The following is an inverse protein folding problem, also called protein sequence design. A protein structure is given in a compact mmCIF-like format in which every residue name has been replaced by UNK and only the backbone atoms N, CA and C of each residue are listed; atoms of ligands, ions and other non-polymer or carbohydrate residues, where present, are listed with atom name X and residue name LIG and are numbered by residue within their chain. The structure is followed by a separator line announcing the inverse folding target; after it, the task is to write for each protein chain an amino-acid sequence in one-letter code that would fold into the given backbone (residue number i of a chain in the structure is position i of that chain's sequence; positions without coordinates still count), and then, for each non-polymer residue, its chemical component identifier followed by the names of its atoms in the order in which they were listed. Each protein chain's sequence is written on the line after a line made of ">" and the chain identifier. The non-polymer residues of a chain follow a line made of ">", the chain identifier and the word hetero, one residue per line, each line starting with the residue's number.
data_IF_390831747890
#
_entry.id   IF_390831747890
#
_cell.length_a   1.000
_cell.length_b   1.000
_cell.length_c   1.000
_cell.angle_alpha   90.00
_cell.angle_beta   90.00
_cell.angle_gamma   90.00
#
_symmetry.space_group_name_H-M   'P 1'
#
loop_
_entity.id
_entity.type
_entity.pdbx_description
1 polymer ?
#
# COMPACT_ATOMS: atom_id res chain seq x y z
N UNK A 1 -8.96 -23.05 -6.56
CA UNK A 1 -9.39 -23.19 -7.86
C UNK A 1 -10.73 -22.85 -7.64
N UNK A 2 -11.67 -23.47 -7.17
CA UNK A 2 -13.01 -23.68 -6.38
C UNK A 2 -13.41 -22.05 -6.07
N UNK A 3 -12.52 -21.17 -5.16
CA UNK A 3 -12.65 -19.95 -4.90
C UNK A 3 -12.30 -19.09 -6.26
N UNK A 4 -11.44 -19.36 -6.96
CA UNK A 4 -11.43 -18.64 -7.86
C UNK A 4 -12.56 -18.65 -8.97
N UNK A 5 -13.95 -20.00 -9.30
CA UNK A 5 -14.71 -19.80 -9.51
C UNK A 5 -15.95 -19.30 -9.03
N UNK A 6 -15.70 -19.01 -7.72
CA UNK A 6 -16.78 -18.24 -7.03
C UNK A 6 -16.75 -17.03 -7.31
N UNK A 7 -15.01 -16.51 -7.40
CA UNK A 7 -14.83 -14.93 -7.80
C UNK A 7 -15.35 -14.78 -9.06
N UNK A 8 -15.20 -15.41 -10.28
CA UNK A 8 -15.69 -15.15 -11.65
C UNK A 8 -16.70 -14.92 -11.80
N UNK A 9 -17.86 -15.80 -10.91
CA UNK A 9 -19.25 -15.42 -10.60
C UNK A 9 -19.59 -14.28 -10.91
N UNK A 10 -19.04 -13.51 -9.70
CA UNK A 10 -19.41 -11.74 -9.36
C UNK A 10 -18.25 -11.28 -10.78
N UNK A 11 -17.17 -11.19 -10.79
CA UNK A 11 -16.94 -10.57 -12.57
C UNK A 11 -17.49 -10.79 -13.03
N UNK A 12 -18.27 -11.93 -13.51
CA UNK A 12 -18.98 -11.95 -14.94
C UNK A 12 -20.47 -11.47 -14.68
N UNK A 13 -20.85 -11.53 -13.40
CA UNK A 13 -21.89 -10.48 -12.96
C UNK A 13 -22.23 -8.84 -12.76
N UNK A 14 -20.93 -8.32 -13.77
CA UNK A 14 -20.72 -7.04 -13.33
C UNK A 14 -20.57 -6.24 -12.34
N UNK A 15 -20.16 -7.20 -11.07
CA UNK A 15 -19.60 -6.97 -9.48
C UNK A 15 -17.82 -7.12 -9.67
N UNK A 16 -17.66 -6.86 -8.48
CA UNK A 16 -16.34 -6.58 -7.76
C UNK A 16 -16.11 -8.04 -6.65
N UNK A 17 -14.95 -8.47 -7.25
CA UNK A 17 -14.37 -9.57 -5.79
C UNK A 17 -13.10 -9.60 -5.59
N UNK A 18 -12.95 -10.01 -4.60
CA UNK A 18 -11.40 -9.73 -3.96
C UNK A 18 -11.27 -11.18 -3.54
N UNK A 19 -9.97 -11.92 -3.91
CA UNK A 19 -9.55 -12.87 -3.71
C UNK A 19 -7.95 -13.52 -3.01
N UNK A 20 -8.19 -13.78 -1.83
CA UNK A 20 -7.16 -14.01 -1.36
C UNK A 20 -6.15 -15.47 -1.30
N UNK A 21 -5.00 -15.71 -1.79
CA UNK A 21 -4.40 -16.97 -2.24
C UNK A 21 -3.72 -17.32 -0.65
N UNK A 22 -4.01 -17.55 0.24
CA UNK A 22 -3.20 -18.08 1.62
C UNK A 22 -2.36 -19.12 1.88
N UNK A 23 -1.57 -20.09 1.31
CA UNK A 23 -0.60 -19.44 0.64
C UNK A 23 -0.20 -20.31 -0.74
N UNK A 24 0.49 -19.40 -1.90
CA UNK A 24 0.60 -20.57 -3.22
C UNK A 24 2.07 -21.08 -3.31
N UNK A 25 3.10 -20.63 -1.83
CA UNK A 25 3.82 -21.63 -1.57
C UNK A 25 3.84 -22.90 -1.49
N UNK A 26 2.74 -23.06 -0.45
CA UNK A 26 2.08 -24.55 0.48
C UNK A 26 1.95 -24.96 -0.28
N UNK A 27 0.88 -24.26 -1.60
CA UNK A 27 -0.03 -24.80 -2.95
C UNK A 27 0.84 -26.02 -3.42
N UNK A 28 2.61 -25.06 -3.82
CA UNK A 28 3.21 -25.85 -4.85
C UNK A 28 3.60 -26.86 -4.16
N UNK A 29 4.34 -26.62 -2.72
CA UNK A 29 4.43 -27.93 -1.83
C UNK A 29 4.11 -29.12 -1.86
N UNK A 30 2.79 -28.89 -1.65
CA UNK A 30 2.18 -30.10 -2.02
C UNK A 30 1.68 -30.74 -3.38
N UNK A 31 1.52 -29.70 -4.41
CA UNK A 31 1.67 -30.16 -5.70
C UNK A 31 2.89 -30.81 -6.16
N UNK A 32 4.13 -30.66 -5.68
CA UNK A 32 5.60 -31.22 -5.14
C UNK A 32 5.36 -32.40 -4.93
N UNK A 33 5.13 -32.67 -3.68
CA UNK A 33 4.78 -33.78 -3.06
C UNK A 33 4.02 -34.86 -4.42
N UNK A 34 2.66 -34.36 -4.49
CA UNK A 34 1.69 -35.43 -4.88
C UNK A 34 2.37 -35.85 -6.45
N UNK A 35 3.36 -35.10 -7.42
CA UNK A 35 4.38 -35.21 -8.67
C UNK A 35 5.10 -35.78 -8.33
N UNK A 36 5.89 -35.68 -7.31
CA UNK A 36 7.05 -37.02 -7.10
C UNK A 36 6.36 -38.37 -6.59
N UNK A 37 5.03 -38.56 -6.14
CA UNK A 37 4.84 -39.55 -5.48
C UNK A 37 3.84 -40.30 -7.02
N UNK A 38 3.63 -39.59 -7.58
CA UNK A 38 3.30 -40.02 -9.06
C UNK A 38 4.32 -40.47 -10.14
N UNK A 39 5.27 -40.19 -9.53
CA UNK A 39 6.82 -40.00 -10.25
C UNK A 39 6.94 -39.73 -11.50
N UNK A 40 6.72 -38.88 -11.59
CA UNK A 40 6.51 -37.44 -12.52
C UNK A 40 8.01 -36.60 -12.84
N UNK A 41 9.14 -37.08 -13.61
CA UNK A 41 10.35 -36.21 -13.20
C UNK A 41 10.39 -34.67 -12.80
N UNK A 42 11.40 -34.78 -12.27
CA UNK A 42 11.49 -33.78 -11.35
C UNK A 42 12.22 -32.35 -11.93
N UNK A 43 11.68 -31.44 -12.07
CA UNK A 43 12.98 -30.00 -12.04
C UNK A 43 13.81 -29.37 -11.71
N UNK A 44 13.53 -27.84 -11.27
CA UNK A 44 14.49 -27.59 -10.68
C UNK A 44 13.25 -27.26 -9.43
N UNK A 45 14.38 -27.34 -8.46
CA UNK A 45 14.03 -27.36 -6.89
C UNK A 45 12.99 -28.46 -6.34
N UNK A 46 13.52 -29.90 -7.71
CA UNK A 46 12.12 -30.96 -7.68
C UNK A 46 10.57 -30.71 -7.71
N UNK A 47 10.42 -29.85 -8.14
CA UNK A 47 8.96 -28.87 -9.07
C UNK A 47 8.55 -29.80 -9.95
N UNK A 48 7.33 -29.91 -10.45
CA UNK A 48 7.47 -30.48 -11.49
C UNK A 48 7.64 -29.70 -12.84
N UNK A 49 7.78 -29.89 -14.23
CA UNK A 49 7.70 -28.58 -15.31
C UNK A 49 6.62 -28.08 -15.28
N UNK A 50 5.40 -28.26 -15.01
CA UNK A 50 4.21 -27.59 -15.00
C UNK A 50 3.94 -26.56 -13.96
N UNK A 51 5.15 -26.52 -12.85
CA UNK A 51 4.58 -25.80 -11.69
C UNK A 51 3.96 -24.51 -12.17
N UNK A 52 4.91 -23.87 -13.30
CA UNK A 52 4.51 -22.56 -13.51
C UNK A 52 3.30 -22.30 -14.01
N UNK A 53 2.82 -23.36 -14.96
CA UNK A 53 1.68 -23.01 -15.57
C UNK A 53 0.56 -23.54 -14.32
N UNK A 54 0.83 -24.16 -13.44
CA UNK A 54 -0.15 -24.81 -12.37
C UNK A 54 -0.25 -23.06 -11.80
N UNK A 55 0.43 -22.39 -11.58
CA UNK A 55 0.30 -21.18 -10.85
C UNK A 55 -0.44 -19.85 -11.44
N UNK A 56 -0.42 -19.87 -13.24
CA UNK A 56 -0.60 -18.60 -13.68
C UNK A 56 -2.20 -19.11 -14.58
N UNK A 57 -1.91 -20.33 -14.59
CA UNK A 57 -3.55 -20.75 -15.18
C UNK A 57 -4.35 -20.53 -13.79
N UNK A 58 -4.05 -20.26 -12.26
CA UNK A 58 -4.95 -20.20 -11.69
C UNK A 58 -4.88 -18.12 -11.33
N UNK A 59 -3.88 -17.31 -11.68
CA UNK A 59 -3.73 -15.96 -11.36
C UNK A 59 -4.31 -15.25 -12.48
N UNK A 60 -3.79 -15.93 -13.62
CA UNK A 60 -4.77 -15.05 -15.26
C UNK A 60 -6.27 -14.77 -15.37
N UNK A 61 -6.41 -15.92 -14.24
CA UNK A 61 -8.11 -15.76 -14.37
C UNK A 61 -9.03 -14.32 -13.59
N UNK A 62 -7.89 -13.78 -12.94
CA UNK A 62 -8.20 -12.97 -12.01
C UNK A 62 -7.96 -11.62 -12.93
N UNK A 63 -8.81 -10.78 -13.27
CA UNK A 63 -9.06 -9.62 -14.41
C UNK A 63 -10.01 -8.46 -13.86
N UNK A 64 -9.86 -7.72 -14.65
CA UNK A 64 -11.15 -6.22 -15.07
C UNK A 64 -11.53 -6.54 -16.24
N UNK A 65 -13.16 -6.22 -16.50
CA UNK A 65 -13.75 -6.43 -17.52
C UNK A 65 -13.71 -5.65 -18.45
N UNK A 66 -13.91 -5.17 -19.82
CA UNK A 66 -14.13 -4.03 -20.54
C UNK A 66 -15.40 -3.63 -19.86
N UNK A 67 -15.84 -2.50 -20.43
CA UNK A 67 -17.28 -1.54 -20.29
C UNK A 67 -18.32 -2.48 -20.83
N UNK A 68 -18.03 -3.42 -21.97
CA UNK A 68 -18.89 -4.24 -23.40
C UNK A 68 -19.56 -5.18 -22.17
N UNK A 69 -18.84 -5.86 -21.67
CA UNK A 69 -18.76 -7.06 -20.39
C UNK A 69 -19.16 -6.55 -19.54
N UNK A 70 -19.44 -5.42 -19.25
CA UNK A 70 -20.05 -5.04 -17.74
C UNK A 70 -18.93 -4.39 -16.62
N UNK A 71 -17.76 -4.32 -17.11
CA UNK A 71 -16.51 -3.61 -16.10
C UNK A 71 -16.46 -4.42 -14.77
N UNK A 72 -16.94 -5.66 -14.57
CA UNK A 72 -16.37 -6.51 -13.46
C UNK A 72 -14.98 -6.69 -13.40
N UNK A 73 -14.91 -6.93 -11.88
CA UNK A 73 -13.40 -7.45 -11.96
C UNK A 73 -13.48 -8.33 -10.79
N UNK A 74 -12.08 -9.30 -10.45
CA UNK A 74 -11.49 -10.20 -10.13
C UNK A 74 -10.19 -9.87 -9.36
N UNK A 75 -9.70 -9.35 -8.11
CA UNK A 75 -8.45 -9.01 -7.84
C UNK A 75 -8.42 -10.27 -7.21
N UNK A 76 -7.16 -10.75 -7.32
CA UNK A 76 -6.12 -11.78 -6.51
C UNK A 76 -5.23 -10.69 -5.85
N UNK A 77 -4.98 -11.17 -4.53
CA UNK A 77 -3.85 -11.06 -3.66
C UNK A 77 -3.19 -12.40 -3.53
N UNK A 78 -2.15 -13.17 -4.06
CA UNK A 78 -1.21 -14.37 -3.86
C UNK A 78 -0.24 -14.21 -2.48
N UNK A 79 -0.12 -14.69 -1.51
CA UNK A 79 0.77 -14.80 -0.22
C UNK A 79 1.89 -15.63 -0.90
N UNK A 80 3.20 -15.07 -0.90
CA UNK A 80 4.56 -16.29 -0.97
C UNK A 80 5.40 -16.06 0.08
N UNK A 81 5.59 -17.06 0.26
CA UNK A 81 6.49 -16.96 1.96
C UNK A 81 7.90 -17.59 1.07
N UNK A 82 9.06 -16.26 1.28
CA UNK A 82 9.86 -16.46 1.45
C UNK A 82 11.06 -16.98 2.54
N UNK A 83 12.27 -17.60 1.78
CA UNK A 83 13.33 -17.94 2.88
C UNK A 83 13.97 -16.80 3.41
N UNK A 84 14.41 -16.23 4.25
CA UNK A 84 15.10 -15.51 4.98
C UNK A 84 15.07 -14.16 3.55
N UNK A 85 13.81 -13.64 3.25
CA UNK A 85 13.53 -12.64 1.83
C UNK A 85 14.26 -12.85 0.69
N UNK A 86 14.49 -14.21 0.45
CA UNK A 86 15.18 -14.31 -1.09
C UNK A 86 13.97 -14.10 -2.01
N UNK A 87 13.91 -13.27 -2.39
CA UNK A 87 12.21 -13.14 -3.83
C UNK A 87 13.45 -13.71 -4.99
N UNK A 88 14.23 -14.39 -5.33
CA UNK A 88 14.79 -14.83 -6.31
C UNK A 88 15.10 -15.63 -6.45
N UNK A 89 14.19 -16.72 -5.44
CA UNK A 89 14.07 -18.35 -5.46
C UNK A 89 12.97 -18.36 -6.30
N UNK A 90 12.77 -20.02 -6.85
CA UNK A 90 12.52 -20.33 -8.32
C UNK A 90 10.79 -19.74 -7.91
N UNK A 91 9.84 -19.79 -6.89
CA UNK A 91 8.48 -20.02 -6.80
C UNK A 91 8.46 -18.55 -6.71
N UNK A 92 8.45 -17.47 -5.86
CA UNK A 92 8.76 -16.11 -5.79
C UNK A 92 8.78 -15.54 -7.13
N UNK A 93 9.52 -16.07 -8.28
CA UNK A 93 9.94 -15.07 -9.05
C UNK A 93 8.97 -15.83 -10.19
N UNK A 94 8.86 -16.49 -9.94
CA UNK A 94 7.17 -16.93 -11.10
C UNK A 94 6.19 -16.60 -10.86
N UNK A 95 5.87 -16.41 -9.62
CA UNK A 95 4.73 -15.00 -9.00
C UNK A 95 4.97 -14.09 -9.66
N UNK A 96 6.14 -13.15 -9.02
CA UNK A 96 6.59 -11.50 -9.60
C UNK A 96 6.19 -11.66 -11.40
N UNK A 97 6.54 -12.45 -11.73
CA UNK A 97 6.52 -12.51 -13.31
C UNK A 97 5.27 -13.07 -13.92
N UNK A 98 3.80 -13.53 -13.42
CA UNK A 98 2.25 -13.91 -13.43
C UNK A 98 2.04 -12.25 -13.19
N UNK A 99 1.73 -11.96 -11.76
CA UNK A 99 1.82 -11.14 -11.37
C UNK A 99 1.69 -9.83 -11.67
N UNK A 100 1.13 -8.41 -11.74
CA UNK A 100 1.07 -6.95 -11.91
C UNK A 100 1.72 -6.31 -11.16
N UNK A 101 2.82 -6.88 -9.99
CA UNK A 101 3.54 -6.52 -9.06
C UNK A 101 3.62 -6.99 -7.97
N UNK A 102 3.90 -6.68 -7.06
CA UNK A 102 4.39 -7.50 -5.70
C UNK A 102 4.30 -6.51 -4.31
N UNK A 103 3.94 -6.27 -3.45
CA UNK A 103 4.05 -5.69 -1.65
C UNK A 103 5.23 -6.95 -0.90
N UNK A 104 6.05 -5.94 -1.09
CA UNK A 104 7.40 -6.85 -0.03
C UNK A 104 7.55 -6.68 1.22
N UNK A 105 7.12 -7.43 2.42
CA UNK A 105 7.06 -7.22 3.45
C UNK A 105 8.35 -7.58 4.58
N UNK A 106 9.11 -7.05 4.93
CA UNK A 106 9.92 -6.89 5.87
C UNK A 106 9.93 -7.12 7.28
N UNK A 107 11.13 -8.29 7.70
CA UNK A 107 10.86 -8.42 9.27
C UNK A 107 11.70 -7.47 9.96
N UNK A 108 12.34 -6.62 9.10
CA UNK A 108 13.47 -5.38 10.22
C UNK A 108 12.54 -4.54 10.36
N UNK A 109 11.55 -4.16 9.29
CA UNK A 109 10.36 -3.36 9.74
C UNK A 109 9.31 -3.39 10.85
N UNK A 110 9.26 -4.83 10.75
CA UNK A 110 8.31 -5.16 11.74
C UNK A 110 8.55 -5.23 13.34
N UNK A 111 9.71 -5.76 13.26
CA UNK A 111 10.58 -5.18 14.73
C UNK A 111 10.85 -3.71 14.81
N UNK A 112 11.20 -2.88 14.26
CA UNK A 112 11.31 -1.75 14.38
C UNK A 112 9.88 -0.85 14.55
N UNK A 113 8.77 -1.21 14.48
CA UNK A 113 7.84 -0.91 14.75
C UNK A 113 7.03 -0.23 13.69
N UNK A 114 7.08 -0.40 12.35
CA UNK A 114 6.90 0.39 11.03
C UNK A 114 5.79 -1.43 10.64
N UNK A 115 4.40 -0.38 10.86
CA UNK A 115 2.98 -2.10 10.98
C UNK A 115 2.29 -1.45 10.36
N UNK A 116 1.66 -2.00 8.40
CA UNK A 116 2.12 -2.70 8.21
C UNK A 116 3.99 -2.57 7.73
N UNK A 117 4.87 -3.56 7.83
CA UNK A 117 5.86 -4.30 7.48
C UNK A 117 6.59 -3.85 5.85
N UNK A 118 6.05 -2.91 5.32
CA UNK A 118 5.42 -3.01 4.04
C UNK A 118 7.02 -1.71 3.05
N UNK A 119 8.06 -2.90 2.87
CA UNK A 119 9.11 -2.19 2.36
C UNK A 119 9.07 -1.12 1.04
N UNK A 120 8.35 -0.04 0.86
CA UNK A 120 7.94 0.57 -0.20
C UNK A 120 9.00 1.09 -1.14
N UNK A 121 10.37 0.86 -1.26
CA UNK A 121 11.34 0.59 -2.47
C UNK A 121 11.15 -0.35 -2.77
N UNK A 122 11.48 -1.68 -2.41
CA UNK A 122 11.28 -3.34 -3.40
C UNK A 122 9.25 -3.71 -3.93
N UNK A 123 9.07 -2.98 -3.13
CA UNK A 123 7.03 -3.12 -3.60
C UNK A 123 6.63 -2.41 -4.76
N UNK A 124 6.45 -2.85 -6.08
CA UNK A 124 6.29 -2.36 -7.44
C UNK A 124 4.66 -2.84 -7.46
N UNK A 125 4.08 -2.16 -8.38
CA UNK A 125 3.19 -1.88 -8.75
C UNK A 125 2.86 -1.80 -10.42
N UNK A 126 2.34 -2.58 -11.71
CA UNK A 126 2.54 -2.50 -13.32
C UNK A 126 1.07 -1.42 -12.87
N UNK A 127 0.45 -1.71 -12.63
CA UNK A 127 -0.47 -1.05 -12.76
C UNK A 127 -0.59 0.58 -12.45
N UNK A 128 -0.05 0.67 -10.91
CA UNK A 128 0.57 1.58 -10.64
C UNK A 128 -0.35 3.37 -10.04
N UNK A 129 -0.51 4.44 -10.42
CA UNK A 129 -1.26 5.16 -10.44
C UNK A 129 -2.95 4.58 -11.53
N UNK A 130 -3.02 3.62 -12.27
CA UNK A 130 -4.00 3.83 -12.96
C UNK A 130 -5.72 3.14 -12.03
N UNK A 131 -4.70 2.54 -10.98
CA UNK A 131 -5.95 1.85 -9.86
C UNK A 131 -5.78 3.26 -8.86
N UNK A 132 -5.45 4.49 -8.81
CA UNK A 132 -5.84 4.94 -7.71
C UNK A 132 -6.79 6.25 -8.45
N UNK A 133 -7.74 6.76 -7.38
CA UNK A 133 -8.20 8.02 -8.14
C UNK A 133 -7.50 9.45 -7.93
N UNK A 134 -7.81 10.00 -8.99
CA UNK A 134 -7.17 11.28 -8.82
C UNK A 134 -6.67 11.99 -7.99
N UNK A 135 -7.57 12.20 -6.39
CA UNK A 135 -7.18 12.39 -5.23
C UNK A 135 -6.27 12.05 -4.90
N UNK A 136 -6.12 10.81 -4.68
CA UNK A 136 -5.11 9.93 -4.26
C UNK A 136 -3.41 10.40 -4.92
N UNK A 137 -3.61 9.81 -6.27
CA UNK A 137 -2.94 10.28 -7.56
C UNK A 137 -1.98 11.99 -7.07
N UNK A 138 -2.52 12.71 -6.49
CA UNK A 138 -2.55 14.43 -6.61
C UNK A 138 -1.42 13.89 -4.86
N UNK A 139 -1.78 13.32 -3.90
CA UNK A 139 -1.17 13.63 -2.61
C UNK A 139 0.09 11.87 -2.54
N UNK A 140 -0.24 11.41 -3.65
CA UNK A 140 1.00 10.06 -3.30
C UNK A 140 1.64 10.19 -4.21
N UNK A 141 1.61 10.97 -5.12
CA UNK A 141 2.49 10.98 -6.47
C UNK A 141 3.88 10.98 -5.93
N UNK A 142 4.56 11.82 -5.64
CA UNK A 142 6.16 11.92 -5.17
C UNK A 142 6.30 11.05 -3.91
N UNK A 143 5.62 10.39 -2.96
CA UNK A 143 5.66 10.06 -1.50
C UNK A 143 6.55 8.95 -1.59
N UNK A 144 6.69 8.20 -2.88
CA UNK A 144 7.38 6.92 -2.99
C UNK A 144 9.02 7.55 -3.42
N UNK A 145 9.36 8.37 -3.67
CA UNK A 145 10.37 9.13 -3.63
C UNK A 145 10.55 10.13 -2.60
N UNK A 146 9.84 10.88 -1.66
CA UNK A 146 10.48 11.17 -0.70
C UNK A 146 10.86 10.23 0.41
N UNK A 147 10.41 9.10 0.28
CA UNK A 147 10.72 8.35 1.10
C UNK A 147 11.82 7.13 1.03
N UNK A 148 12.22 7.14 -0.44
CA UNK A 148 13.00 6.53 -0.72
C UNK A 148 14.35 7.99 -0.21
N UNK A 149 14.26 9.01 -1.05
CA UNK A 149 15.32 9.83 -0.46
C UNK A 149 15.66 10.08 1.24
N UNK A 150 14.20 10.10 1.83
CA UNK A 150 14.28 9.81 3.80
C UNK A 150 15.28 8.72 3.87
N UNK A 151 15.00 7.73 3.38
CA UNK A 151 15.85 6.52 3.90
C UNK A 151 17.43 6.42 3.64
N UNK A 152 18.07 7.06 2.44
CA UNK A 152 18.95 7.36 1.90
C UNK A 152 19.42 8.46 3.14
N UNK A 153 18.91 9.48 3.23
CA UNK A 153 19.22 10.53 4.67
C UNK A 153 19.61 10.38 5.59
N UNK A 154 18.58 8.97 6.43
CA UNK A 154 18.80 8.57 7.68
C UNK A 154 19.95 7.87 7.95
N UNK A 155 20.25 6.94 6.95
CA UNK A 155 21.33 6.17 6.76
C UNK A 155 22.68 7.17 7.33
N UNK A 156 22.43 8.33 5.78
CA UNK A 156 23.98 9.29 6.24
C UNK A 156 23.67 9.69 8.10
N UNK A 157 22.41 10.45 8.51
CA UNK A 157 22.43 11.10 9.76
C UNK A 157 23.20 10.34 10.58
N UNK A 158 23.12 8.92 10.62
CA UNK A 158 23.83 7.46 11.61
C UNK A 158 24.66 8.11 11.65
N UNK A 159 25.96 8.18 10.64
CA UNK A 159 27.10 8.77 10.35
C UNK A 159 27.69 10.13 11.39
N UNK A 160 26.72 11.15 11.82
CA UNK A 160 26.72 11.72 12.38
C UNK A 160 27.25 13.31 11.95
N UNK A 161 27.46 13.46 10.41
CA UNK A 161 27.30 14.41 9.66
C UNK A 161 26.85 15.89 9.93
N UNK A 162 26.84 17.15 9.52
CA UNK A 162 26.43 18.49 9.86
C UNK A 162 25.52 18.19 8.64
N UNK A 163 24.26 18.32 9.37
CA UNK A 163 23.24 18.31 7.83
C UNK A 163 22.85 20.00 7.54
N UNK A 164 22.71 20.56 6.53
CA UNK A 164 21.99 21.86 6.14
C UNK A 164 20.82 21.89 6.11
N UNK A 165 20.40 22.96 6.08
CA UNK A 165 18.69 23.17 6.70
C UNK A 165 17.90 22.65 5.95
N UNK A 166 17.80 22.35 4.55
CA UNK A 166 17.22 21.73 3.95
C UNK A 166 17.52 20.02 3.92
N UNK A 167 18.09 19.33 4.27
CA UNK A 167 18.33 17.98 4.18
C UNK A 167 17.42 18.18 5.84
N UNK A 168 17.79 18.43 7.00
CA UNK A 168 17.05 18.60 8.39
C UNK A 168 15.78 18.63 7.74
N UNK A 169 15.12 19.36 7.06
CA UNK A 169 13.74 19.24 6.58
C UNK A 169 13.20 18.15 5.92
N UNK A 170 14.20 17.98 5.00
CA UNK A 170 13.44 16.71 4.35
C UNK A 170 13.42 15.15 5.33
N UNK A 171 14.49 15.13 6.27
CA UNK A 171 14.83 13.75 7.48
C UNK A 171 13.31 14.45 8.07
N UNK A 172 13.05 15.44 8.73
CA UNK A 172 11.93 16.21 9.75
C UNK A 172 10.64 15.43 8.92
N UNK A 173 10.61 15.76 7.57
CA UNK A 173 9.03 15.28 6.65
C UNK A 173 8.99 13.89 6.82
N UNK A 174 9.84 13.24 6.15
CA UNK A 174 9.89 11.72 6.40
C UNK A 174 10.02 10.85 7.12
N UNK A 175 10.18 11.72 8.19
CA UNK A 175 10.24 10.54 9.48
C UNK A 175 8.53 10.82 10.19
N UNK A 176 7.87 11.89 9.88
CA UNK A 176 6.49 11.90 9.57
C UNK A 176 5.51 11.25 8.71
N UNK A 177 6.14 11.45 7.86
CA UNK A 177 5.06 10.88 6.64
C UNK A 177 5.31 8.93 6.62
N UNK A 178 6.67 7.89 7.63
CA UNK A 178 6.57 7.13 8.12
C UNK A 178 5.73 6.57 9.52
N UNK A 179 5.79 7.91 9.82
CA UNK A 179 4.74 7.61 10.88
C UNK A 179 3.49 7.65 10.48
N UNK A 180 2.46 8.06 9.76
CA UNK A 180 1.53 8.65 9.24
C UNK A 180 1.00 7.27 7.76
N UNK A 181 2.08 6.31 7.82
CA UNK A 181 1.79 5.29 6.91
C UNK A 181 1.96 4.10 8.00
N UNK A 182 2.02 4.15 9.20
CA UNK A 182 1.41 3.09 10.36
C UNK A 182 0.02 3.42 10.21
N UNK A 183 -0.38 2.02 10.32
CA UNK A 183 -1.58 1.44 10.57
C UNK A 183 -2.21 0.49 11.52
N UNK A 184 -3.15 0.74 12.44
CA UNK A 184 -3.41 0.02 13.45
C UNK A 184 -4.24 -1.88 12.70
N UNK A 185 -3.83 -3.09 13.24
CA UNK A 185 -4.70 -4.02 12.38
C UNK A 185 -6.21 -3.55 12.90
N UNK A 186 -6.61 -4.44 11.43
CA UNK A 186 -8.44 -4.27 11.50
C UNK A 186 -8.95 -2.94 11.58
N UNK A 187 -7.83 -1.71 11.17
CA UNK A 187 -8.78 -0.40 11.07
C UNK A 187 -8.33 0.51 9.90
N UNK A 188 -9.05 -0.38 8.82
CA UNK A 188 -9.31 0.22 7.57
C UNK A 188 -9.60 1.66 7.50
N UNK A 189 -8.93 2.86 6.83
CA UNK A 189 -9.54 4.14 6.58
C UNK A 189 -10.03 4.48 5.42
N UNK A 190 -11.11 5.07 5.06
CA UNK A 190 -11.64 5.34 3.49
C UNK A 190 -10.70 6.22 3.20
N UNK A 191 -11.13 6.56 1.87
CA UNK A 191 -10.04 7.22 0.46
C UNK A 191 -10.42 8.82 0.97
N UNK A 192 -10.92 9.57 1.42
CA UNK A 192 -10.93 10.67 1.97
C UNK A 192 -10.27 10.51 2.85
N UNK A 193 -10.13 10.06 4.16
CA UNK A 193 -9.35 10.10 5.36
C UNK A 193 -8.10 10.10 5.22
N UNK A 194 -7.58 8.95 4.22
CA UNK A 194 -6.18 8.42 3.55
C UNK A 194 -5.98 10.36 2.78
N UNK A 195 -6.45 10.46 2.32
CA UNK A 195 -5.65 11.71 1.27
C UNK A 195 -5.99 12.85 2.22
N UNK A 196 -6.94 12.96 2.91
CA UNK A 196 -6.56 14.48 4.31
C UNK A 196 -5.54 14.42 4.91
N UNK A 197 -5.11 12.88 5.23
CA UNK A 197 -3.91 13.07 6.37
C UNK A 197 -2.25 12.87 5.42
N UNK A 198 -2.22 12.15 4.69
CA UNK A 198 -1.49 12.53 3.42
C UNK A 198 -0.86 14.06 2.91
N UNK A 199 -2.25 14.49 2.38
CA UNK A 199 -2.29 16.23 2.14
C UNK A 199 -1.51 16.83 2.92
N UNK A 200 -1.94 16.27 4.45
CA UNK A 200 -1.30 17.51 5.70
C UNK A 200 0.65 17.15 5.80
N UNK A 201 0.56 15.93 5.53
CA UNK A 201 2.24 15.21 5.46
C UNK A 201 3.28 15.92 5.03
N UNK A 202 2.34 15.97 2.76
CA UNK A 202 3.22 15.75 2.53
C UNK A 202 3.11 17.17 1.49
N UNK A 203 1.96 17.90 2.79
CA UNK A 203 2.27 19.81 2.58
C UNK A 203 3.12 20.34 3.43
N UNK A 204 3.29 19.60 4.71
CA UNK A 204 4.25 19.61 5.25
C UNK A 204 3.68 20.25 6.72
N UNK A 205 2.13 20.22 6.82
CA UNK A 205 1.44 20.72 8.23
C UNK A 205 2.15 20.09 9.21
N UNK A 206 2.44 18.86 9.10
CA UNK A 206 3.08 17.74 10.24
C UNK A 206 4.77 18.19 10.51
N UNK A 207 5.48 19.32 10.24
CA UNK A 207 6.93 19.62 10.61
C UNK A 207 7.42 19.81 11.73
N UNK A 208 6.15 20.80 12.17
CA UNK A 208 6.15 21.39 14.10
C UNK A 208 6.11 20.26 14.74
N UNK A 209 5.62 19.04 14.45
CA UNK A 209 4.99 18.30 15.66
C UNK A 209 6.43 17.22 15.60
N UNK A 210 6.14 16.74 17.19
CA UNK A 210 6.92 15.16 17.25
C UNK A 210 6.25 14.39 17.13
N UNK A 211 7.17 13.47 16.74
CA UNK A 211 6.28 11.91 16.12
C UNK A 211 5.02 11.12 17.03
N UNK A 212 5.47 11.74 18.35
CA UNK A 212 4.51 10.89 19.63
C UNK A 212 2.85 11.27 19.54
N UNK A 213 2.89 13.01 18.92
CA UNK A 213 1.31 13.47 19.17
C UNK A 213 0.64 13.42 17.52
N UNK A 214 1.74 12.44 16.77
CA UNK A 214 0.63 12.39 15.31
C UNK A 214 -0.61 11.48 15.11
N UNK A 215 -0.40 10.41 16.20
CA UNK A 215 -1.65 9.92 16.29
C UNK A 215 -2.74 10.02 16.56
N UNK A 216 -2.69 11.20 17.45
CA UNK A 216 -3.43 11.80 18.32
C UNK A 216 -4.40 13.13 17.45
N UNK A 217 -2.98 13.47 16.66
CA UNK A 217 -3.12 14.52 15.62
C UNK A 217 -4.04 14.36 14.25
N UNK A 218 -4.05 12.99 14.04
CA UNK A 218 -4.55 12.32 13.07
C UNK A 218 -6.21 12.01 13.38
N UNK A 219 -6.44 11.63 14.80
CA UNK A 219 -7.77 11.03 15.22
C UNK A 219 -8.44 12.24 15.49
N UNK A 220 -7.40 13.65 15.92
CA UNK A 220 -8.91 14.55 15.73
C UNK A 220 -8.87 15.22 14.85
N UNK A 221 -7.72 15.44 13.71
CA UNK A 221 -8.00 16.04 12.33
C UNK A 221 -9.10 15.44 11.53
N UNK A 222 -9.57 14.43 11.76
CA UNK A 222 -10.58 13.66 11.43
C UNK A 222 -12.22 14.41 11.98
N UNK A 223 -12.39 14.23 13.10
CA UNK A 223 -13.11 14.31 13.96
C UNK A 223 -13.69 15.89 13.76
N UNK A 224 -12.79 17.15 13.14
CA UNK A 224 -12.18 18.39 13.26
C UNK A 224 -13.17 18.63 11.41
N UNK A 225 -12.84 17.66 11.06
CA UNK A 225 -12.71 17.77 9.35
C UNK A 225 -14.78 17.72 8.99
N UNK A 226 -14.81 16.40 10.10
CA UNK A 226 -16.44 16.04 9.94
C UNK A 226 -17.48 17.17 10.61
N UNK A 227 -16.40 17.58 11.71
CA UNK A 227 -17.73 18.41 12.62
C UNK A 227 -17.75 20.15 11.60
N UNK A 228 -16.76 20.53 11.35
CA UNK A 228 -16.55 22.11 10.60
C UNK A 228 -16.51 22.07 9.39
N UNK A 229 -16.03 20.91 8.72
CA UNK A 229 -15.69 21.51 7.21
C UNK A 229 -16.31 20.08 6.36
N UNK A 230 -17.29 19.27 6.87
CA UNK A 230 -17.98 18.24 6.41
C UNK A 230 -17.70 18.06 4.99
N UNK A 231 -17.50 19.57 4.26
CA UNK A 231 -17.77 19.25 2.60
C UNK A 231 -16.21 18.38 2.12
N UNK A 232 -15.39 18.53 2.94
CA UNK A 232 -13.74 17.80 2.56
C UNK A 232 -13.82 17.03 2.04
N UNK A 233 -14.76 16.25 2.86
CA UNK A 233 -14.92 14.61 2.65
C UNK A 233 -16.03 13.92 1.70
N UNK A 234 -17.25 15.12 1.68
CA UNK A 234 -18.02 14.52 0.88
C UNK A 234 -18.05 15.28 -0.54
N UNK A 235 -16.59 16.09 -0.39
CA UNK A 235 -16.24 16.57 -1.90
C UNK A 235 -15.27 15.57 -2.60
N UNK A 236 -13.85 15.15 -1.41
CA UNK A 236 -13.57 13.66 -1.86
C UNK A 236 -13.80 13.19 -1.97
N UNK A 237 -15.25 12.01 -1.92
CA UNK A 237 -15.31 11.26 -1.88
C UNK A 237 -16.58 11.29 -3.19
N UNK A 238 -17.18 12.31 -3.43
CA UNK A 238 -17.94 12.95 -4.82
C UNK A 238 -17.26 12.84 -6.05
N UNK A 239 -16.53 13.90 -6.04
CA UNK A 239 -15.30 13.87 -6.99
C UNK A 239 -14.16 13.20 -7.20
N UNK A 240 -13.86 12.55 -6.30
CA UNK A 240 -12.15 11.78 -6.18
C UNK A 240 -10.73 12.15 -6.91
N UNK A 241 -11.36 14.15 -6.83
CA UNK A 241 -10.12 14.99 -7.09
C UNK A 241 -9.95 16.03 -6.35
N UNK A 242 -8.76 16.24 -6.06
CA UNK A 242 -8.71 17.52 -5.02
C UNK A 242 -8.66 18.67 -6.11
N UNK A 243 -9.80 19.54 -6.38
CA UNK A 243 -9.92 21.00 -7.22
C UNK A 243 -9.00 22.27 -6.45
N UNK A 244 -9.02 23.22 -6.96
CA UNK A 244 -8.36 24.11 -6.96
C UNK A 244 -9.22 25.18 -5.35
N UNK A 245 -10.74 24.97 -5.71
CA UNK A 245 -11.10 24.99 -4.20
C UNK A 245 -11.39 24.33 -3.16
N UNK A 246 -10.74 23.06 -3.88
CA UNK A 246 -10.92 22.08 -2.37
C UNK A 246 -9.39 21.94 -1.76
N UNK A 247 -8.64 22.71 -2.73
CA UNK A 247 -6.76 22.56 -2.27
C UNK A 247 -7.38 23.77 -1.63
N UNK A 248 -7.70 24.96 -1.40
CA UNK A 248 -8.12 26.00 -0.84
C UNK A 248 -8.94 25.60 0.67
N UNK A 249 -10.08 25.18 0.72
CA UNK A 249 -10.77 25.22 1.55
C UNK A 249 -9.63 23.24 2.36
N UNK A 250 -9.49 22.77 2.13
CA UNK A 250 -8.47 21.99 3.00
C UNK A 250 -7.32 22.55 3.63
N UNK A 251 -6.43 23.58 3.05
CA UNK A 251 -5.45 24.41 3.52
C UNK A 251 -6.38 25.56 4.38
N UNK A 252 -7.23 25.73 4.63
CA UNK A 252 -8.06 26.52 5.62
C UNK A 252 -8.26 25.61 6.48
N UNK A 253 -9.10 24.58 6.68
CA UNK A 253 -9.22 23.01 7.82
C UNK A 253 -8.51 22.71 8.42
N UNK A 254 -6.85 23.04 7.90
CA UNK A 254 -5.94 22.03 8.49
C UNK A 254 -5.31 23.72 9.17
N UNK A 255 -5.20 24.90 8.58
CA UNK A 255 -4.99 26.02 9.62
C UNK A 255 -5.66 26.20 10.75
N UNK A 256 -7.42 26.20 10.53
CA UNK A 256 -7.59 25.70 11.70
C UNK A 256 -7.55 25.01 12.52
N UNK A 257 -7.63 24.10 12.19
CA UNK A 257 -7.23 22.77 13.30
C UNK A 257 -5.66 22.94 13.73
N UNK A 258 -5.13 23.50 13.28
CA UNK A 258 -3.40 23.67 14.00
C UNK A 258 -3.48 24.31 15.19
N UNK A 259 -4.60 25.66 14.82
CA UNK A 259 -4.58 26.35 16.19
C UNK A 259 -5.49 26.24 17.33
N UNK A 260 -6.10 25.01 17.03
CA UNK A 260 -7.07 24.63 17.81
C UNK A 260 -5.51 23.06 18.85
N UNK A 261 -5.32 22.42 18.03
CA UNK A 261 -4.59 21.26 18.21
C UNK A 261 -3.22 21.95 18.81
N UNK A 262 -2.72 23.05 18.63
CA UNK A 262 -1.86 23.70 19.62
C UNK A 262 -2.02 23.23 21.05
N UNK A 263 -3.03 24.27 20.95
CA UNK A 263 -3.94 24.54 22.58
C UNK A 263 -3.98 22.72 23.57
N UNK A 264 -3.82 21.80 22.45
CA UNK A 264 -4.11 20.52 23.49
C UNK A 264 -3.18 19.92 23.65
N UNK A 265 -1.79 20.16 23.33
CA UNK A 265 -0.46 19.72 23.06
C UNK A 265 0.51 20.39 24.64
N UNK A 266 -0.09 21.86 25.20
CA UNK A 266 0.67 22.20 25.66
C UNK A 266 -0.13 21.21 27.34
#
# INVERSE_FOLDING_TARGET
>A
YAGCAMGEYFRDNKQHALIIYDDLSKQAAAYRQVSLLLRRPPGREAFPGDIFYNHSRLLERSAKLNDELGAGSLTALPIIETQAGDVSAYIPTNVISITDGQIYLEPALFFAGVRPAINVGLSVSRVGGAAQVKAMKQVAGTLRLDMAQYRELEAFAAFGSDLDKSTQKQLTRGARLVQLLKQPQYQPLPMEKQVSILYAGTKGFLDKYPLDVLAKYEAGLYSFIEDRYPQVFSELKEKEEISDDLDKLMTEALNAYDEEFKDTIK
#
